data_IF_056828090040
#
_entry.id   IF_056828090040
#
_cell.length_a   1.000
_cell.length_b   1.000
_cell.length_c   1.000
_cell.angle_alpha   90.00
_cell.angle_beta   90.00
_cell.angle_gamma   90.00
#
_symmetry.space_group_name_H-M   'P 1'
#
loop_
_entity.id
_entity.type
_entity.pdbx_description
1 polymer ?
#
# COMPACT_ATOMS: atom_id res chain seq x y z
N UNK A 1 -16.42 0.72 6.45
CA UNK A 1 -17.51 1.25 5.85
C UNK A 1 -17.54 0.68 4.48
N UNK A 2 -18.19 0.10 3.97
CA UNK A 2 -18.39 -0.58 2.62
C UNK A 2 -18.55 1.01 1.60
N UNK A 3 -17.87 1.52 0.55
CA UNK A 3 -17.90 2.63 0.29
C UNK A 3 -19.42 2.55 -0.30
N UNK A 4 -20.06 3.31 0.06
CA UNK A 4 -21.50 3.59 -0.40
C UNK A 4 -21.45 4.34 -1.30
N UNK A 5 -20.29 5.13 -1.89
CA UNK A 5 -20.22 6.01 -3.28
C UNK A 5 -20.48 5.23 -4.66
N UNK A 6 -21.29 5.46 -5.51
CA UNK A 6 -21.58 4.77 -6.58
C UNK A 6 -20.46 5.67 -7.09
N UNK A 7 -19.55 4.69 -7.98
CA UNK A 7 -18.79 5.18 -9.08
C UNK A 7 -18.45 5.25 -9.86
N UNK A 8 -19.73 4.66 -10.29
CA UNK A 8 -20.52 4.88 -12.04
C UNK A 8 -20.00 6.46 -12.56
N UNK A 9 -19.81 7.63 -11.67
CA UNK A 9 -19.56 8.79 -12.47
C UNK A 9 -18.56 9.33 -12.32
N UNK A 10 -17.27 8.17 -11.63
CA UNK A 10 -16.06 8.51 -11.70
C UNK A 10 -15.42 8.53 -13.08
N UNK A 11 -15.36 9.17 -14.17
CA UNK A 11 -14.66 8.96 -15.53
C UNK A 11 -14.46 10.65 -16.17
N UNK A 12 -13.85 10.70 -16.44
CA UNK A 12 -13.31 12.07 -17.50
C UNK A 12 -14.89 12.38 -18.69
N UNK A 13 -14.94 13.39 -18.53
CA UNK A 13 -16.51 14.28 -19.22
C UNK A 13 -16.39 14.08 -20.63
N UNK A 14 -15.47 13.88 -21.00
CA UNK A 14 -15.24 13.62 -22.36
C UNK A 14 -15.81 12.17 -22.52
N UNK A 15 -15.78 11.35 -21.67
CA UNK A 15 -16.44 9.75 -22.25
C UNK A 15 -17.71 10.22 -22.80
N UNK A 16 -18.85 10.94 -21.35
CA UNK A 16 -19.96 11.28 -21.90
C UNK A 16 -20.42 11.84 -22.80
N UNK A 17 -19.80 12.99 -23.73
CA UNK A 17 -19.80 13.38 -24.65
C UNK A 17 -19.64 12.99 -26.13
N UNK A 18 -18.55 11.92 -25.96
CA UNK A 18 -18.31 10.87 -27.08
C UNK A 18 -19.27 9.79 -26.94
N UNK A 19 -19.76 9.36 -26.20
CA UNK A 19 -20.51 8.25 -25.81
C UNK A 19 -22.03 8.74 -26.50
N UNK A 20 -22.74 10.16 -26.09
CA UNK A 20 -23.77 10.58 -26.69
C UNK A 20 -23.27 10.79 -28.59
N UNK A 21 -22.21 11.49 -28.78
CA UNK A 21 -21.83 11.11 -30.33
C UNK A 21 -21.74 9.94 -30.84
N UNK A 22 -21.32 8.63 -30.20
CA UNK A 22 -21.78 7.71 -31.10
C UNK A 22 -22.99 6.84 -30.55
N UNK A 23 -24.16 7.55 -29.82
CA UNK A 23 -25.18 7.11 -29.60
C UNK A 23 -25.84 7.33 -31.48
N UNK A 24 -25.93 9.00 -31.36
CA UNK A 24 -26.33 9.66 -32.11
C UNK A 24 -25.81 9.46 -34.03
N UNK A 25 -25.39 8.82 -33.41
CA UNK A 25 -24.29 8.35 -34.77
C UNK A 25 -24.73 6.97 -35.40
N UNK A 26 -25.81 6.18 -34.86
CA UNK A 26 -25.83 5.08 -34.56
C UNK A 26 -24.72 4.13 -34.54
N UNK A 27 -23.79 4.25 -33.77
CA UNK A 27 -22.41 3.32 -33.45
C UNK A 27 -22.19 2.90 -32.17
N UNK A 28 -23.44 3.15 -31.61
CA UNK A 28 -23.45 2.52 -30.18
C UNK A 28 -22.96 1.16 -29.86
N UNK A 29 -23.22 -0.11 -30.83
CA UNK A 29 -23.19 -1.32 -30.94
C UNK A 29 -21.90 -1.56 -31.90
N UNK A 30 -21.25 -0.67 -32.46
CA UNK A 30 -19.73 -1.16 -32.85
C UNK A 30 -18.95 -1.74 -31.89
N UNK A 31 -18.39 -2.96 -32.86
CA UNK A 31 -17.55 -3.40 -32.00
C UNK A 31 -15.99 -3.18 -31.76
N UNK A 32 -15.85 -2.65 -30.48
CA UNK A 32 -14.17 -1.61 -30.25
C UNK A 32 -13.17 -2.91 -29.83
N UNK A 33 -12.17 -2.43 -29.35
CA UNK A 33 -10.91 -3.14 -28.49
C UNK A 33 -9.92 -1.94 -27.95
N UNK A 34 -9.96 -1.88 -26.59
CA UNK A 34 -9.32 -0.99 -25.82
C UNK A 34 -8.36 -1.72 -25.08
N UNK A 35 -6.50 -1.31 -25.27
CA UNK A 35 -5.71 -1.80 -25.07
C UNK A 35 -5.27 -1.03 -24.26
N UNK A 36 -5.43 -1.14 -22.61
CA UNK A 36 -4.13 -1.05 -21.61
C UNK A 36 -2.54 -1.27 -21.42
N UNK A 37 -1.85 -0.13 -21.49
CA UNK A 37 -0.51 -0.39 -21.30
C UNK A 37 0.39 0.43 -20.78
N UNK A 38 1.38 0.02 -20.14
CA UNK A 38 2.37 0.87 -19.25
C UNK A 38 3.26 1.55 -20.68
N UNK A 39 3.41 2.99 -20.86
CA UNK A 39 4.41 3.52 -21.82
C UNK A 39 5.79 3.03 -21.48
N UNK A 40 5.99 3.59 -20.08
CA UNK A 40 7.24 3.56 -19.78
C UNK A 40 6.49 3.20 -17.70
N UNK A 41 8.16 2.40 -17.56
CA UNK A 41 8.16 2.36 -15.83
C UNK A 41 8.68 3.54 -15.14
N UNK A 42 8.27 4.10 -14.36
CA UNK A 42 9.06 4.89 -13.64
C UNK A 42 10.98 4.83 -13.10
N UNK A 43 11.42 5.93 -12.94
CA UNK A 43 12.79 5.35 -12.04
C UNK A 43 13.46 4.43 -13.26
N UNK A 44 13.18 4.24 -14.48
CA UNK A 44 14.19 3.77 -15.43
C UNK A 44 14.16 2.25 -14.47
N UNK A 45 13.07 1.73 -14.47
CA UNK A 45 12.72 0.47 -14.11
C UNK A 45 12.44 -0.56 -15.06
N UNK A 46 13.46 -1.67 -15.39
CA UNK A 46 12.74 -2.79 -16.19
C UNK A 46 10.83 -2.77 -16.05
N UNK A 47 10.35 -3.05 -15.48
CA UNK A 47 9.31 -3.76 -15.25
C UNK A 47 8.39 -3.54 -14.18
N UNK A 48 7.22 -3.41 -14.33
CA UNK A 48 6.21 -3.08 -13.12
C UNK A 48 5.70 -4.19 -12.74
N UNK A 49 4.90 -3.93 -11.56
CA UNK A 49 4.44 -5.21 -11.22
C UNK A 49 2.68 -4.99 -11.42
N UNK A 50 2.01 -5.61 -12.01
CA UNK A 50 0.82 -5.92 -11.84
C UNK A 50 -0.14 -5.55 -10.59
N UNK A 51 -1.23 -4.99 -10.38
CA UNK A 51 -2.12 -5.18 -8.85
C UNK A 51 -2.92 -4.01 -9.72
N UNK A 52 -4.80 -4.41 -8.91
CA UNK A 52 -5.70 -3.43 -8.96
C UNK A 52 -6.70 -4.40 -10.17
N UNK A 53 -6.65 -5.33 -10.33
CA UNK A 53 -7.31 -6.12 -11.09
C UNK A 53 -8.73 -6.92 -10.69
N UNK A 54 -8.94 -6.72 -9.13
CA UNK A 54 -9.99 -7.21 -8.31
C UNK A 54 -10.98 -5.76 -8.30
N UNK A 55 -10.40 -4.68 -7.82
CA UNK A 55 -10.68 -3.45 -7.73
C UNK A 55 -11.29 -2.85 -9.56
N UNK A 56 -11.01 -2.94 -10.04
CA UNK A 56 -11.79 -3.12 -11.83
C UNK A 56 -13.20 -4.57 -11.60
N UNK A 57 -12.82 -5.32 -11.67
CA UNK A 57 -13.63 -6.55 -11.67
C UNK A 57 -14.94 -6.03 -10.68
N UNK A 58 -15.18 -5.45 -9.51
CA UNK A 58 -15.71 -4.90 -8.48
C UNK A 58 -16.60 -3.71 -9.05
N UNK A 59 -16.22 -2.57 -9.51
CA UNK A 59 -16.35 -1.55 -10.16
C UNK A 59 -17.14 -2.01 -11.36
N UNK A 60 -16.90 -2.82 -12.12
CA UNK A 60 -17.75 -3.22 -13.53
C UNK A 60 -18.80 -4.18 -12.99
N UNK A 61 -19.19 -4.69 -12.08
CA UNK A 61 -20.17 -5.29 -11.22
C UNK A 61 -21.04 -4.06 -10.45
N UNK A 62 -20.90 -3.44 -10.45
CA UNK A 62 -21.60 -2.57 -9.74
C UNK A 62 -21.72 -1.42 -10.85
N UNK A 63 -21.68 -0.63 -11.69
CA UNK A 63 -21.55 0.13 -12.96
C UNK A 63 -23.47 0.23 -12.76
N UNK A 64 -23.87 0.87 -12.26
CA UNK A 64 -25.12 1.69 -12.14
C UNK A 64 -25.65 3.08 -12.27
N UNK A 65 -26.07 3.93 -13.05
CA UNK A 65 -26.63 5.14 -13.32
C UNK A 65 -27.93 5.52 -12.71
N UNK A 66 -27.67 6.14 -11.58
CA UNK A 66 -29.14 6.88 -10.41
C UNK A 66 -29.72 7.15 -11.21
N UNK A 67 -30.90 7.92 -10.86
CA UNK A 67 -31.58 8.78 -11.00
C UNK A 67 -31.17 10.14 -10.99
N UNK A 68 -30.83 10.38 -9.92
CA UNK A 68 -29.76 11.89 -9.59
C UNK A 68 -28.57 11.57 -10.44
N UNK A 69 -28.19 11.02 -11.38
CA UNK A 69 -26.90 10.60 -11.97
C UNK A 69 -27.32 11.00 -13.63
N UNK A 70 -28.55 10.42 -13.57
CA UNK A 70 -29.15 10.86 -15.18
C UNK A 70 -30.11 12.71 -14.82
N UNK A 71 -30.24 12.54 -13.58
CA UNK A 71 -30.67 13.96 -13.64
C UNK A 71 -29.41 15.27 -13.91
N UNK A 72 -28.45 14.87 -13.01
CA UNK A 72 -27.22 15.33 -13.27
C UNK A 72 -26.73 15.59 -14.42
N UNK A 73 -26.79 15.06 -15.42
CA UNK A 73 -26.92 14.68 -16.81
C UNK A 73 -27.41 15.65 -17.69
N UNK A 74 -28.77 15.23 -17.78
CA UNK A 74 -29.73 16.40 -18.06
C UNK A 74 -29.40 17.85 -17.82
N UNK A 75 -29.06 18.14 -16.31
CA UNK A 75 -29.00 19.42 -16.63
C UNK A 75 -28.06 20.55 -17.12
N UNK A 76 -26.80 19.41 -17.92
CA UNK A 76 -26.07 20.00 -18.66
C UNK A 76 -26.47 20.66 -19.92
N UNK A 77 -28.00 19.88 -20.54
CA UNK A 77 -28.39 20.61 -21.98
C UNK A 77 -27.77 20.07 -23.09
N UNK A 78 -26.83 19.64 -22.88
CA UNK A 78 -25.95 18.77 -24.15
C UNK A 78 -26.28 17.44 -25.00
N UNK A 79 -26.94 16.64 -23.73
CA UNK A 79 -27.20 15.44 -24.15
C UNK A 79 -28.65 14.85 -24.67
N UNK A 80 -28.60 14.13 -26.06
CA UNK A 80 -30.07 13.45 -26.21
C UNK A 80 -30.37 12.85 -25.30
N UNK A 81 -32.02 13.33 -24.90
CA UNK A 81 -33.00 12.14 -23.83
C UNK A 81 -32.93 11.30 -24.44
N UNK A 82 -32.76 10.55 -25.39
CA UNK A 82 -32.86 8.89 -26.13
C UNK A 82 -31.42 8.11 -25.52
N UNK A 83 -30.47 9.07 -25.66
CA UNK A 83 -29.19 8.74 -24.78
C UNK A 83 -29.05 8.33 -23.32
N UNK A 84 -30.04 9.35 -22.55
CA UNK A 84 -29.99 9.63 -21.16
C UNK A 84 -31.18 8.19 -21.07
N UNK A 85 -32.05 8.01 -21.53
CA UNK A 85 -32.44 6.45 -21.59
C UNK A 85 -32.07 5.50 -21.86
N UNK A 86 -30.67 5.58 -22.15
CA UNK A 86 -30.11 4.32 -23.15
C UNK A 86 -28.92 4.39 -21.49
N UNK A 87 -28.68 5.34 -21.03
CA UNK A 87 -27.98 5.02 -19.50
C UNK A 87 -28.70 4.60 -18.34
N UNK A 88 -29.55 4.89 -18.18
CA UNK A 88 -31.02 4.47 -17.19
C UNK A 88 -31.17 2.96 -17.14
N UNK A 89 -30.83 2.13 -18.62
CA UNK A 89 -30.70 0.83 -18.50
C UNK A 89 -29.07 0.19 -19.09
N UNK A 90 -28.56 0.96 -18.88
CA UNK A 90 -26.94 0.84 -18.83
C UNK A 90 -26.75 -0.85 -18.30
N UNK A 91 -26.10 -1.55 -19.11
CA UNK A 91 -25.26 -2.86 -18.71
C UNK A 91 -24.07 -2.75 -19.33
N UNK A 92 -23.49 -3.16 -18.89
CA UNK A 92 -22.02 -4.08 -19.34
C UNK A 92 -21.48 -5.08 -19.48
N UNK A 93 -21.51 -5.30 -20.62
CA UNK A 93 -21.76 -6.82 -21.50
C UNK A 93 -20.25 -7.02 -22.73
N UNK A 94 -19.02 -6.13 -21.98
CA UNK A 94 -18.20 -6.46 -22.73
C UNK A 94 -16.94 -7.62 -21.83
N UNK A 95 -16.19 -8.07 -23.12
CA UNK A 95 -15.36 -9.03 -22.69
C UNK A 95 -13.98 -8.37 -21.75
N UNK A 96 -13.67 -9.05 -20.93
CA UNK A 96 -12.38 -8.12 -20.38
C UNK A 96 -11.12 -9.63 -20.27
N UNK A 97 -9.97 -9.24 -20.77
CA UNK A 97 -9.01 -9.77 -20.31
C UNK A 97 -7.95 -9.35 -19.64
N UNK A 98 -7.24 -9.55 -18.07
CA UNK A 98 -6.12 -9.25 -17.32
C UNK A 98 -5.34 -9.23 -17.39
N UNK A 99 -3.96 -9.28 -17.15
CA UNK A 99 -2.44 -9.86 -16.47
C UNK A 99 -3.38 -10.24 -14.95
N UNK A 100 -2.78 -11.11 -14.52
CA UNK A 100 -3.16 -11.13 -12.85
C UNK A 100 -2.32 -10.58 -12.20
N UNK A 101 -2.36 -10.03 -11.00
CA UNK A 101 -2.23 -9.28 -9.90
C UNK A 101 -1.04 -9.95 -9.48
N UNK A 102 -0.02 -9.41 -9.16
CA UNK A 102 1.31 -9.67 -8.92
C UNK A 102 2.78 -10.48 -9.99
N UNK A 103 1.88 -10.58 -11.07
CA UNK A 103 2.70 -10.87 -12.25
C UNK A 103 3.47 -9.49 -13.01
N UNK A 104 5.03 -9.29 -13.44
CA UNK A 104 5.69 -8.60 -13.80
C UNK A 104 5.19 -8.14 -15.30
N UNK A 105 5.39 -7.11 -15.21
CA UNK A 105 4.43 -6.46 -16.76
C UNK A 105 5.67 -5.65 -17.78
N UNK A 106 5.60 -4.98 -18.65
CA UNK A 106 6.55 -4.56 -19.86
C UNK A 106 5.92 -3.22 -20.23
N UNK A 107 6.54 -2.17 -20.64
CA UNK A 107 5.97 -1.32 -21.28
C UNK A 107 5.81 -1.56 -22.90
N UNK A 108 4.36 -1.07 -23.33
CA UNK A 108 3.73 -1.47 -24.57
C UNK A 108 3.39 -2.51 -24.69
N UNK A 109 3.53 -3.58 -23.63
CA UNK A 109 2.76 -4.32 -23.77
C UNK A 109 1.03 -4.89 -23.51
N UNK A 110 0.41 -4.90 -23.86
CA UNK A 110 -1.24 -4.80 -23.26
C UNK A 110 -1.31 -5.83 -22.03
N UNK A 111 -1.69 -4.98 -21.27
CA UNK A 111 -2.18 -6.16 -19.69
C UNK A 111 -3.37 -6.21 -19.16
N UNK A 112 -4.29 -4.87 -20.08
CA UNK A 112 -6.22 -5.00 -20.16
C UNK A 112 -6.04 -5.34 -21.44
N UNK A 113 -7.06 -5.56 -21.65
CA UNK A 113 -7.94 -5.53 -23.21
C UNK A 113 -9.23 -5.81 -22.58
N UNK A 114 -10.15 -4.46 -23.48
CA UNK A 114 -11.54 -4.94 -23.25
C UNK A 114 -12.32 -4.74 -24.89
N UNK A 115 -13.30 -5.56 -24.72
CA UNK A 115 -13.41 -5.54 -26.00
C UNK A 115 -15.75 -5.79 -25.99
N UNK A 116 -16.27 -4.71 -26.61
CA UNK A 116 -17.14 -4.71 -26.64
C UNK A 116 -18.14 -3.46 -27.19
N UNK A 117 -19.21 -3.75 -27.47
CA UNK A 117 -19.82 -2.28 -27.86
C UNK A 117 -19.00 -0.75 -27.40
N UNK A 118 -18.72 0.16 -28.57
CA UNK A 118 -18.02 0.92 -28.33
C UNK A 118 -18.57 1.97 -27.25
N UNK A 119 -19.52 1.83 -26.87
CA UNK A 119 -19.88 3.05 -25.63
C UNK A 119 -19.62 2.29 -24.56
N UNK A 120 -19.60 1.09 -24.50
CA UNK A 120 -19.49 0.44 -22.68
C UNK A 120 -17.89 0.27 -22.51
N UNK A 121 -17.42 0.00 -23.94
CA UNK A 121 -15.75 -0.58 -23.48
C UNK A 121 -15.03 1.13 -23.37
N UNK A 122 -15.40 1.92 -23.61
CA UNK A 122 -14.54 3.15 -23.77
C UNK A 122 -15.19 3.74 -22.47
N UNK A 123 -15.93 3.37 -22.06
CA UNK A 123 -16.43 4.24 -20.74
C UNK A 123 -15.55 4.02 -19.36
N UNK A 124 -15.20 2.68 -19.39
CA UNK A 124 -14.63 2.15 -18.31
C UNK A 124 -13.05 2.55 -18.23
N UNK A 125 -12.57 3.21 -19.36
CA UNK A 125 -11.36 3.95 -19.47
C UNK A 125 -10.85 4.45 -18.11
N UNK A 126 -11.19 5.34 -17.53
CA UNK A 126 -10.60 6.33 -16.65
C UNK A 126 -10.23 5.44 -15.20
N UNK A 127 -11.61 4.57 -15.15
CA UNK A 127 -11.28 3.97 -13.53
C UNK A 127 -10.26 2.80 -13.62
N UNK A 128 -10.36 2.19 -15.38
CA UNK A 128 -9.00 0.77 -15.26
C UNK A 128 -7.90 2.10 -15.48
N UNK A 129 -7.44 2.98 -16.07
CA UNK A 129 -6.58 3.46 -15.59
C UNK A 129 -5.89 4.11 -14.16
N UNK A 130 -6.78 4.55 -13.84
CA UNK A 130 -6.45 5.12 -12.57
C UNK A 130 -6.44 4.03 -10.88
N UNK A 131 -7.12 3.03 -11.34
CA UNK A 131 -6.80 2.00 -10.74
C UNK A 131 -5.39 1.22 -10.83
N UNK A 132 -5.12 0.79 -12.13
CA UNK A 132 -4.04 -0.03 -12.66
C UNK A 132 -2.60 1.23 -12.43
N UNK A 133 -2.65 2.43 -12.57
CA UNK A 133 -1.72 3.47 -12.49
C UNK A 133 -0.89 3.36 -10.96
N UNK A 134 -2.47 3.49 -10.26
CA UNK A 134 -1.80 3.92 -8.62
C UNK A 134 -1.52 2.60 -7.58
N UNK A 135 -2.31 0.99 -7.99
CA UNK A 135 -1.63 0.15 -7.65
C UNK A 135 -0.23 -1.04 -7.64
N UNK A 136 -0.32 -0.63 -9.02
CA UNK A 136 1.08 -0.62 -10.50
C UNK A 136 2.09 -0.05 -9.51
N UNK A 137 1.72 0.66 -9.42
CA UNK A 137 3.26 1.84 -9.24
C UNK A 137 3.85 1.51 -7.64
N UNK A 138 2.95 1.27 -6.80
CA UNK A 138 2.66 1.13 -5.35
C UNK A 138 3.29 -0.26 -5.24
N UNK A 139 3.09 -1.30 -6.04
CA UNK A 139 3.13 -2.56 -5.48
C UNK A 139 4.74 -2.45 -6.51
N UNK A 140 5.02 -2.19 -7.31
CA UNK A 140 6.41 -1.91 -7.95
C UNK A 140 7.18 -1.24 -7.17
N UNK A 141 7.21 0.01 -6.35
CA UNK A 141 7.77 0.33 -5.58
C UNK A 141 8.65 -0.83 -4.28
N UNK A 142 6.93 -1.15 -3.81
CA UNK A 142 7.17 -1.98 -2.65
C UNK A 142 7.97 -2.98 -3.24
N UNK A 143 7.95 -3.65 -4.28
CA UNK A 143 9.04 -5.22 -4.24
C UNK A 143 10.57 -4.93 -5.05
N UNK A 144 10.56 -3.18 -5.17
CA UNK A 144 11.66 -3.46 -5.42
C UNK A 144 12.78 -2.73 -4.00
N UNK A 145 11.53 -2.27 -3.05
CA UNK A 145 12.16 -2.26 -1.67
C UNK A 145 12.28 -3.77 -1.08
N UNK A 146 11.46 -4.70 -1.19
CA UNK A 146 11.36 -5.93 -0.76
C UNK A 146 12.79 -6.53 -1.04
N UNK A 147 13.02 -6.74 -2.38
CA UNK A 147 14.42 -7.34 -3.29
C UNK A 147 15.99 -6.46 -2.47
N UNK A 148 15.38 -5.38 -2.41
CA UNK A 148 16.92 -4.19 -1.53
C UNK A 148 16.91 -5.02 -0.27
N UNK A 149 15.73 -5.75 0.57
CA UNK A 149 16.01 -6.10 2.23
C UNK A 149 16.77 -7.52 2.22
N UNK A 150 16.79 -8.17 0.77
CA UNK A 150 17.73 -9.40 0.81
C UNK A 150 17.13 -10.51 2.15
N UNK A 151 15.65 -10.89 1.78
CA UNK A 151 15.06 -11.78 2.46
C UNK A 151 14.50 -10.82 3.84
N UNK A 152 14.70 -9.76 4.06
CA UNK A 152 14.28 -9.81 5.64
C UNK A 152 12.86 -8.87 5.25
N UNK A 153 11.99 -8.70 6.64
CA UNK A 153 10.68 -8.20 6.10
C UNK A 153 10.56 -6.99 6.32
N UNK A 154 9.60 -6.66 4.69
CA UNK A 154 9.47 -5.22 4.94
C UNK A 154 8.16 -4.29 5.36
N UNK A 155 7.74 -3.83 5.99
CA UNK A 155 6.51 -3.16 6.64
C UNK A 155 6.17 -1.86 5.90
N UNK A 156 4.80 -1.92 5.40
CA UNK A 156 4.17 -0.51 5.09
C UNK A 156 3.56 0.24 6.22
N UNK A 157 4.53 1.40 6.77
CA UNK A 157 4.31 2.12 7.56
C UNK A 157 3.28 3.57 6.79
N UNK A 158 3.38 4.03 5.59
CA UNK A 158 3.09 4.84 4.87
C UNK A 158 1.77 5.40 5.03
N UNK A 159 0.65 4.80 5.58
CA UNK A 159 -1.12 5.34 5.44
C UNK A 159 -1.27 6.86 5.90
N UNK A 160 -0.55 7.24 7.07
CA UNK A 160 -0.63 8.65 7.20
C UNK A 160 -0.37 9.85 6.30
N UNK A 161 0.73 9.18 4.96
CA UNK A 161 1.80 9.92 4.40
C UNK A 161 1.03 9.91 2.73
N UNK A 162 -0.36 8.49 2.44
CA UNK A 162 -1.29 8.73 1.25
C UNK A 162 -1.74 10.26 0.85
N UNK A 163 -2.00 9.77 -0.75
CA UNK A 163 -3.17 11.08 -1.18
C UNK A 163 -4.36 10.59 -0.62
N UNK A 164 -4.89 10.96 0.46
CA UNK A 164 -6.46 10.60 1.09
C UNK A 164 -6.61 9.07 1.31
N UNK A 165 -7.71 8.79 1.90
CA UNK A 165 -7.90 7.26 2.47
C UNK A 165 -7.85 6.44 1.94
N UNK A 166 -8.53 6.51 0.33
CA UNK A 166 -8.79 5.25 -0.38
C UNK A 166 -7.71 5.01 -1.09
N UNK A 167 -6.65 6.04 -0.82
CA UNK A 167 -4.84 5.44 -1.43
C UNK A 167 -3.78 4.51 -0.13
N UNK A 168 -4.49 5.33 0.90
CA UNK A 168 -3.87 4.55 2.19
C UNK A 168 -4.57 3.22 2.38
N UNK A 169 -5.79 3.32 1.82
CA UNK A 169 -6.12 1.38 1.90
C UNK A 169 -6.18 0.57 1.09
N UNK A 170 -6.03 1.23 -0.24
CA UNK A 170 -5.54 0.13 -1.85
C UNK A 170 -4.00 0.32 -1.82
N UNK A 171 -3.76 0.91 -1.26
CA UNK A 171 -2.01 1.35 -1.53
C UNK A 171 -1.41 0.38 -0.03
N UNK A 172 -1.97 -0.03 1.03
CA UNK A 172 -1.20 -0.95 1.71
C UNK A 172 -1.32 -2.42 1.28
N UNK A 173 -2.76 -2.56 0.81
CA UNK A 173 -2.90 -4.19 -0.20
C UNK A 173 -2.28 -3.94 -1.34
N UNK A 174 -1.90 -3.07 -2.03
CA UNK A 174 -0.46 -3.03 -3.60
C UNK A 174 0.35 -3.51 -2.60
N UNK A 175 1.22 -3.01 -1.85
CA UNK A 175 1.98 -2.84 -1.56
C UNK A 175 2.15 -4.22 -1.03
N UNK A 176 1.39 -5.17 -0.33
CA UNK A 176 1.07 -6.09 0.03
C UNK A 176 1.49 -7.50 -1.26
N UNK A 177 0.93 -7.17 -2.20
CA UNK A 177 1.22 -7.79 -3.68
C UNK A 177 2.62 -7.41 -4.09
N UNK A 178 3.30 -6.56 -3.91
CA UNK A 178 4.49 -5.92 -4.19
C UNK A 178 5.32 -6.76 -2.94
N UNK A 179 5.18 -7.93 -2.31
CA UNK A 179 5.61 -8.88 -1.34
C UNK A 179 6.18 -8.30 0.19
N UNK A 180 5.23 -7.05 0.72
CA UNK A 180 5.84 -6.18 1.98
C UNK A 180 5.11 -7.34 2.82
N UNK A 181 5.62 -7.68 4.21
CA UNK A 181 4.95 -8.61 5.67
C UNK A 181 3.85 -8.08 6.07
N UNK A 182 3.23 -7.10 5.73
CA UNK A 182 2.05 -5.95 6.24
C UNK A 182 2.04 -4.79 6.52
N UNK A 183 1.14 -4.07 6.74
CA UNK A 183 0.65 -2.51 6.95
C UNK A 183 0.51 -1.88 7.94
N UNK A 184 0.67 -0.75 8.38
CA UNK A 184 0.23 0.03 9.55
C UNK A 184 -1.03 0.60 9.75
N UNK A 185 -2.07 0.14 8.34
CA UNK A 185 -3.35 0.14 8.32
C UNK A 185 -4.51 -0.79 8.21
N UNK A 186 -5.11 -0.49 9.83
CA UNK A 186 -5.41 -1.15 10.08
C UNK A 186 -7.00 -1.95 9.74
N UNK A 187 -7.51 -1.21 8.47
CA UNK A 187 -8.53 -1.04 7.71
C UNK A 187 -8.52 -1.89 6.37
N UNK A 188 -7.04 -1.99 6.07
CA UNK A 188 -6.53 -2.81 5.06
C UNK A 188 -6.35 -4.42 5.43
N UNK A 189 -6.11 -4.43 6.89
CA UNK A 189 -6.28 -5.64 7.41
C UNK A 189 -7.51 -6.48 7.45
N UNK A 190 -8.71 -5.76 8.01
CA UNK A 190 -9.95 -5.69 7.82
C UNK A 190 -10.57 -6.44 6.68
N UNK A 191 -10.32 -5.45 5.29
CA UNK A 191 -11.43 -5.18 4.36
C UNK A 191 -10.31 -6.43 3.40
N UNK A 192 -8.86 -6.41 3.14
CA UNK A 192 -8.41 -7.62 2.62
C UNK A 192 -7.42 -8.72 2.70
N UNK A 193 -7.64 -8.31 4.16
CA UNK A 193 -6.18 -9.61 5.03
C UNK A 193 -4.93 -9.41 5.02
N UNK A 194 -4.68 -8.11 4.59
CA UNK A 194 -3.21 -7.49 4.91
C UNK A 194 -2.87 -7.67 6.47
N UNK A 195 -1.91 -8.27 6.86
CA UNK A 195 -1.59 -8.19 8.03
C UNK A 195 -1.10 -7.16 8.72
N UNK A 196 -2.07 -6.67 9.27
CA UNK A 196 -1.70 -4.73 10.74
C UNK A 196 -0.93 -5.35 11.28
N UNK A 197 0.08 -4.43 11.23
CA UNK A 197 1.70 -4.52 12.30
C UNK A 197 2.08 -2.79 12.54
N UNK A 198 2.55 -3.09 13.86
CA UNK A 198 2.44 -2.04 14.53
C UNK A 198 3.35 -2.24 15.87
N UNK A 199 4.39 -1.08 16.71
CA UNK A 199 4.76 -1.20 17.70
C UNK A 199 4.13 0.34 18.69
N UNK A 200 4.84 0.98 18.59
CA UNK A 200 4.82 2.16 19.75
C UNK A 200 4.84 3.18 18.79
N UNK A 201 4.34 4.53 19.66
CA UNK A 201 5.24 6.02 18.57
C UNK A 201 6.01 6.69 20.08
N UNK A 202 6.80 7.41 19.61
CA UNK A 202 7.35 8.30 20.53
C UNK A 202 6.14 9.26 21.75
N UNK A 203 5.56 9.43 21.46
CA UNK A 203 4.10 9.68 22.25
C UNK A 203 4.03 8.59 23.59
N UNK A 204 4.02 7.49 23.06
CA UNK A 204 3.90 6.66 24.41
C UNK A 204 4.70 6.38 25.20
N UNK A 205 6.40 6.71 24.77
CA UNK A 205 7.22 6.76 25.25
C UNK A 205 7.21 8.41 26.30
N UNK A 206 6.99 9.78 25.98
CA UNK A 206 6.85 10.92 26.19
C UNK A 206 5.72 11.02 27.22
N UNK A 207 4.84 10.21 27.09
CA UNK A 207 3.75 10.15 28.11
C UNK A 207 4.20 9.78 29.59
N UNK A 208 5.34 8.89 29.65
CA UNK A 208 5.91 8.43 30.85
C UNK A 208 6.72 9.25 31.73
N UNK A 209 6.67 9.23 32.71
CA UNK A 209 7.72 9.83 33.63
C UNK A 209 9.45 9.80 33.84
N UNK A 210 9.33 8.27 33.16
CA UNK A 210 10.75 7.51 32.55
C UNK A 210 10.28 7.01 31.52
N UNK A 211 11.15 6.73 30.08
CA UNK A 211 11.22 5.71 29.25
C UNK A 211 11.58 4.22 29.61
N UNK A 212 11.92 3.83 30.90
CA UNK A 212 11.81 2.90 31.52
C UNK A 212 10.55 2.54 32.04
N UNK A 213 9.52 3.51 32.17
CA UNK A 213 8.08 3.32 32.64
C UNK A 213 7.39 2.91 31.75
N UNK A 214 7.96 3.32 30.59
CA UNK A 214 7.39 3.46 29.19
C UNK A 214 7.24 1.73 28.68
N UNK A 215 8.85 1.56 28.86
CA UNK A 215 9.46 0.12 27.75
C UNK A 215 8.72 -0.95 29.19
N UNK A 216 8.62 -0.46 30.64
CA UNK A 216 7.86 -1.52 31.69
C UNK A 216 6.40 -2.14 31.59
N UNK A 217 5.99 -0.98 31.56
CA UNK A 217 4.14 -0.63 30.69
C UNK A 217 3.97 -1.47 29.61
N UNK A 218 5.00 -1.29 28.05
CA UNK A 218 4.67 -2.05 27.26
C UNK A 218 4.77 -3.35 27.50
N UNK A 219 6.08 -3.98 27.98
CA UNK A 219 6.53 -4.93 28.03
C UNK A 219 5.72 -6.20 28.45
N UNK A 220 5.31 -5.70 29.73
CA UNK A 220 4.06 -5.88 30.76
C UNK A 220 2.96 -6.34 30.18
N UNK A 221 2.49 -5.35 28.98
CA UNK A 221 0.62 -5.62 28.24
C UNK A 221 1.14 -6.36 27.39
N UNK A 222 2.46 -5.98 26.58
CA UNK A 222 2.78 -7.26 25.00
C UNK A 222 3.80 -8.24 25.07
N UNK A 223 3.86 -8.67 26.01
CA UNK A 223 5.09 -9.47 26.34
C UNK A 223 5.67 -10.60 24.72
N UNK A 224 4.54 -11.04 24.32
CA UNK A 224 5.61 -11.75 22.97
C UNK A 224 5.75 -11.32 21.55
N UNK A 225 5.15 -10.23 21.87
CA UNK A 225 5.27 -9.09 20.71
C UNK A 225 6.25 -8.04 20.71
N UNK A 226 6.90 -8.02 22.26
CA UNK A 226 7.68 -6.53 22.80
C UNK A 226 8.36 -6.46 21.61
N UNK A 227 8.31 -5.12 21.16
CA UNK A 227 9.10 -4.28 20.22
C UNK A 227 9.20 -3.16 20.86
N UNK A 228 10.63 -2.74 21.07
CA UNK A 228 10.36 -0.86 21.81
C UNK A 228 11.30 0.14 21.02
N UNK A 229 10.41 1.29 20.95
CA UNK A 229 10.94 2.43 20.23
C UNK A 229 12.31 2.90 21.33
N UNK A 230 13.46 2.84 20.75
CA UNK A 230 14.68 3.45 21.67
C UNK A 230 14.95 4.42 21.60
N UNK A 231 15.00 5.24 20.68
CA UNK A 231 15.54 6.32 20.27
C UNK A 231 14.68 7.44 20.25
N UNK A 232 13.61 7.69 21.34
CA UNK A 232 12.93 8.71 21.71
C UNK A 232 13.95 9.81 22.26
N UNK A 233 14.84 9.70 23.01
CA UNK A 233 15.97 10.45 23.62
C UNK A 233 17.38 9.68 23.20
N UNK A 234 17.69 9.04 24.04
CA UNK A 234 19.52 8.83 23.22
C UNK A 234 19.13 7.42 23.38
N UNK A 235 19.59 6.59 21.90
CA UNK A 235 20.27 4.92 21.68
C UNK A 235 20.31 4.44 22.83
N UNK A 236 21.85 4.96 22.82
CA UNK A 236 23.21 4.43 23.23
C UNK A 236 23.13 4.70 25.20
N UNK A 237 22.46 5.89 25.17
CA UNK A 237 23.16 5.88 26.83
C UNK A 237 21.43 6.18 27.64
N UNK A 238 20.17 5.83 26.94
CA UNK A 238 18.99 5.37 27.74
C UNK A 238 18.23 4.47 26.84
N UNK A 239 18.16 4.67 25.64
CA UNK A 239 17.18 3.66 24.79
C UNK A 239 17.37 2.16 25.19
N UNK A 240 18.70 1.48 24.70
CA UNK A 240 18.78 0.35 24.89
C UNK A 240 19.02 -0.49 26.46
N UNK A 241 19.78 0.68 27.28
CA UNK A 241 19.98 0.50 29.00
C UNK A 241 18.59 -0.09 29.20
N UNK A 242 17.86 0.98 29.25
CA UNK A 242 16.55 0.51 29.35
C UNK A 242 15.53 -0.48 28.78
N UNK A 243 16.06 -0.66 27.74
CA UNK A 243 15.37 -1.82 26.96
C UNK A 243 16.30 -3.01 27.77
N UNK A 244 17.01 -3.26 28.30
CA UNK A 244 17.68 -4.65 28.11
C UNK A 244 16.70 -4.85 29.78
N UNK A 245 17.28 -3.64 30.73
CA UNK A 245 16.94 -3.82 31.96
C UNK A 245 15.04 -4.20 31.97
N UNK A 246 14.53 -3.82 31.21
CA UNK A 246 12.89 -4.42 31.11
C UNK A 246 12.99 -5.71 30.55
N UNK A 247 13.92 -5.90 29.68
CA UNK A 247 13.47 -7.48 29.27
C UNK A 247 13.82 -8.38 30.34
N UNK A 248 15.29 -8.23 31.43
CA UNK A 248 15.44 -8.90 31.87
C UNK A 248 14.64 -8.68 33.82
N UNK A 249 14.14 -7.73 33.90
CA UNK A 249 12.87 -7.54 35.01
C UNK A 249 11.38 -7.80 34.55
N UNK A 250 11.29 -7.97 33.49
CA UNK A 250 9.65 -8.36 33.15
C UNK A 250 9.45 -9.31 32.21
N UNK A 251 10.34 -9.43 31.16
CA UNK A 251 10.01 -10.30 29.97
C UNK A 251 10.41 -11.63 30.70
N UNK A 252 12.27 -11.95 30.80
CA UNK A 252 12.43 -13.08 31.78
C UNK A 252 11.46 -14.09 32.62
N UNK A 253 11.24 -12.79 33.78
CA UNK A 253 10.65 -13.76 34.67
C UNK A 253 9.04 -14.30 33.95
N UNK A 254 8.46 -13.83 33.03
CA UNK A 254 7.30 -14.17 32.19
C UNK A 254 7.69 -15.41 31.11
N UNK A 255 8.76 -15.54 31.35
CA UNK A 255 9.20 -16.50 30.22
C UNK A 255 9.04 -16.28 28.88
N UNK A 256 9.37 -14.99 28.77
CA UNK A 256 9.34 -14.30 27.33
C UNK A 256 10.75 -14.15 26.79
N UNK A 257 10.50 -13.59 25.56
CA UNK A 257 11.75 -13.01 24.66
C UNK A 257 11.42 -11.85 24.12
N UNK A 258 12.39 -10.89 24.22
CA UNK A 258 11.81 -9.46 23.06
C UNK A 258 11.99 -10.18 22.03
N UNK A 259 10.99 -9.11 20.93
CA UNK A 259 10.65 -9.39 19.65
C UNK A 259 12.09 -8.82 19.00
N UNK A 260 11.93 -7.35 19.47
CA UNK A 260 13.13 -6.25 18.97
C UNK A 260 13.16 -4.90 19.76
N UNK A 261 14.00 -4.19 19.10
CA UNK A 261 14.22 -2.61 18.96
C UNK A 261 14.16 -1.58 18.14
N UNK A 262 13.12 -0.52 17.65
CA UNK A 262 12.85 0.18 16.90
C UNK A 262 13.88 1.29 16.86
N UNK A 263 14.46 1.79 15.66
CA UNK A 263 15.56 2.76 15.75
C UNK A 263 14.65 3.79 14.32
N UNK A 264 14.34 4.87 14.53
CA UNK A 264 13.16 5.66 13.72
C UNK A 264 14.25 6.74 13.21
N UNK A 265 15.66 7.10 13.81
CA UNK A 265 15.96 8.18 13.48
C UNK A 265 17.26 8.18 13.95
N UNK A 266 17.87 9.43 13.19
CA UNK A 266 20.11 9.10 13.38
C UNK A 266 20.72 8.65 12.40
N UNK A 267 21.80 7.89 12.83
CA UNK A 267 22.78 7.05 11.62
C UNK A 267 22.47 5.35 12.18
N UNK A 268 20.87 4.95 11.09
CA UNK A 268 20.69 3.64 11.35
C UNK A 268 21.76 2.95 11.69
N UNK A 269 22.72 3.66 10.53
CA UNK A 269 24.02 2.36 10.30
C UNK A 269 24.79 1.82 11.36
N UNK A 270 25.17 3.33 11.89
CA UNK A 270 26.00 3.02 12.97
C UNK A 270 25.33 2.54 14.51
N UNK A 271 24.25 3.27 14.43
CA UNK A 271 23.41 3.08 15.83
C UNK A 271 22.96 1.42 16.07
N UNK A 272 22.44 0.86 14.70
CA UNK A 272 22.33 -1.03 14.36
C UNK A 272 23.43 -1.58 15.10
N UNK A 273 24.89 -1.23 14.63
CA UNK A 273 25.93 -2.05 15.03
C UNK A 273 26.17 -1.94 16.28
N UNK A 274 25.97 -1.03 16.70
CA UNK A 274 26.17 -0.08 18.55
C UNK A 274 25.35 -1.52 19.39
N UNK A 275 23.91 -0.96 18.80
CA UNK A 275 22.77 -1.82 19.63
C UNK A 275 23.11 -3.18 19.58
N UNK A 276 23.13 -4.04 18.74
CA UNK A 276 23.59 -5.15 18.32
C UNK A 276 24.45 -5.83 19.34
N UNK A 277 25.82 -4.98 19.13
CA UNK A 277 26.73 -5.76 20.18
C UNK A 277 26.25 -5.28 21.94
N UNK A 278 25.09 -4.38 22.05
CA UNK A 278 24.79 -4.18 23.35
C UNK A 278 24.17 -5.37 23.74
N UNK A 279 22.77 -5.63 23.34
CA UNK A 279 21.92 -6.81 22.89
C UNK A 279 22.43 -7.79 22.80
N UNK A 280 24.01 -8.60 22.13
CA UNK A 280 24.82 -9.69 22.52
C UNK A 280 25.12 -9.85 23.78
N UNK A 281 25.55 -8.57 23.96
CA UNK A 281 26.75 -8.57 25.75
C UNK A 281 25.54 -8.78 26.55
N UNK A 282 24.51 -8.49 26.57
CA UNK A 282 23.02 -8.64 27.25
C UNK A 282 22.40 -10.22 26.99
N UNK A 283 22.90 -11.23 26.77
CA UNK A 283 22.70 -12.44 26.14
C UNK A 283 20.65 -12.23 25.02
N UNK A 284 20.61 -10.69 24.53
CA UNK A 284 19.72 -10.73 23.75
C UNK A 284 19.88 -10.99 22.00
N UNK A 285 20.95 -11.86 21.65
CA UNK A 285 21.36 -12.09 20.24
C UNK A 285 20.03 -12.11 19.29
N UNK A 286 18.78 -12.74 19.54
CA UNK A 286 17.50 -13.00 19.17
C UNK A 286 17.24 -12.10 19.17
N UNK A 287 17.25 -10.80 20.10
CA UNK A 287 16.47 -9.27 19.57
C UNK A 287 16.53 -8.68 18.09
N UNK A 288 15.37 -8.92 17.04
CA UNK A 288 15.94 -7.77 16.19
C UNK A 288 16.13 -6.80 16.17
N UNK A 289 16.42 -6.34 15.20
CA UNK A 289 17.07 -4.43 15.09
C UNK A 289 15.77 -4.02 14.19
N UNK A 290 14.87 -3.47 14.11
CA UNK A 290 14.37 -3.06 13.28
C UNK A 290 14.40 -1.09 13.28
N UNK A 291 14.60 -1.33 12.01
CA UNK A 291 15.12 0.54 11.08
C UNK A 291 13.66 1.00 10.45
N UNK A 292 13.27 2.25 10.33
CA UNK A 292 12.69 2.63 10.21
C UNK A 292 12.75 4.30 9.80
N UNK A 293 11.93 4.66 9.09
CA UNK A 293 11.96 6.06 8.65
C UNK A 293 12.59 6.59 6.90
N UNK A 294 11.87 6.65 6.21
CA UNK A 294 11.79 7.02 5.00
C UNK A 294 13.19 6.20 4.16
N UNK A 295 13.02 4.88 4.81
CA UNK A 295 14.22 3.87 4.06
C UNK A 295 13.30 3.37 2.43
N UNK A 296 14.00 3.50 1.30
CA UNK A 296 14.21 3.15 -0.12
C UNK A 296 14.86 2.37 -0.25
N UNK A 297 14.81 1.85 -1.58
CA UNK A 297 15.90 0.60 -1.39
C UNK A 297 17.57 0.89 -1.98
N UNK A 298 17.61 2.17 -2.36
CA UNK A 298 18.85 3.33 -2.39
C UNK A 298 19.61 3.13 -0.97
N UNK A 299 18.65 3.32 0.24
CA UNK A 299 19.21 3.79 1.57
C UNK A 299 19.30 2.10 2.12
N UNK A 300 18.59 1.35 1.89
CA UNK A 300 18.71 -0.01 1.86
C UNK A 300 20.15 -0.63 1.32
N UNK A 301 20.43 -0.41 0.31
CA UNK A 301 21.38 -0.90 -0.36
C UNK A 301 22.83 -0.79 0.38
N UNK A 302 22.81 0.72 0.52
CA UNK A 302 23.58 1.65 1.89
C UNK A 302 23.68 0.82 2.71
N UNK A 303 22.99 0.47 3.62
CA UNK A 303 22.90 -0.01 4.88
C UNK A 303 23.82 -1.41 4.82
N UNK A 304 23.42 -1.92 3.37
CA UNK A 304 24.35 -3.69 3.89
C UNK A 304 25.74 -3.64 2.74
N UNK A 305 26.21 -2.82 1.77
CA UNK A 305 27.30 -2.25 1.25
C UNK A 305 28.12 -1.85 2.58
N UNK A 306 27.74 -1.39 3.24
CA UNK A 306 28.60 -0.24 4.39
C UNK A 306 28.80 -1.70 5.61
N UNK A 307 30.26 -1.49 5.53
CA UNK A 307 30.67 -2.85 6.40
C UNK A 307 29.84 -3.39 7.90
N UNK A 308 28.78 -2.88 7.44
CA UNK A 308 27.85 -2.62 8.91
C UNK A 308 26.99 -3.74 9.00
N UNK A 309 26.29 -4.46 7.36
CA UNK A 309 25.44 -4.96 7.12
C UNK A 309 25.57 -6.93 7.37
N UNK A 310 26.78 -7.14 7.83
CA UNK A 310 26.73 -8.44 7.64
C UNK A 310 26.27 -9.32 8.88
N UNK A 311 25.94 -8.83 9.92
CA UNK A 311 25.64 -8.83 11.22
C UNK A 311 24.27 -8.39 12.18
N UNK A 312 24.63 -7.12 11.71
CA UNK A 312 23.63 -6.38 12.44
C UNK A 312 21.63 -6.29 12.10
N UNK A 313 21.42 -6.45 11.34
CA UNK A 313 19.80 -6.53 10.54
C UNK A 313 19.20 -7.57 10.53
N UNK A 314 19.61 -8.88 10.92
CA UNK A 314 19.11 -10.24 11.29
C UNK A 314 17.21 -9.94 11.62
#
# INVERSE_FOLDING_TARGET
MKNEMNLTMLTDFYEFTMMNGFFAEGYKDKIAYFDMFFRRVPEDGGFAIMAGVEQIIEYIKEINFTAEDIEYLRSKGIFKEEFLKYLENFKFECDVWAVPDGTPIFPGEPIITVRGPVIQAQFVETMILLTINHQSLIATKANRIVRAAQGRAVMEFGSRRAQGYSAATIGARAAYIGGVAGTACTISDELYGVPALGTMAHSWVQLFDSEYEAFYAYAKNYPTGCTLLVDTYNVLKSGIPNAIKVFDEVLKPMGARPKGVRIDSGDITYLSKKCRKMLDDAGYPDCQIVASNSLDEYIICLLYTSDAADDSLR
#
